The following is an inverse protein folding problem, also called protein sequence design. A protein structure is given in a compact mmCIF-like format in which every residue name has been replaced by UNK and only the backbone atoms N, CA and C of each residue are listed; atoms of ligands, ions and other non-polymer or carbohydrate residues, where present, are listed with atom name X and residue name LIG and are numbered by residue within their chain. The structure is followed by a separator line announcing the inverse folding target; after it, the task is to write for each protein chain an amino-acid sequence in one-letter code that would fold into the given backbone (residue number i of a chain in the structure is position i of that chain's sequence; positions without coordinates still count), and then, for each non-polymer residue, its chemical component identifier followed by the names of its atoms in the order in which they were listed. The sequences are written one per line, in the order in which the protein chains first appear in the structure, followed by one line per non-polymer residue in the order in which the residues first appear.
data_IF_801001612208
#
_entry.id   IF_801001612208
#
_cell.length_a   1.000
_cell.length_b   1.000
_cell.length_c   1.000
_cell.angle_alpha   90.00
_cell.angle_beta   90.00
_cell.angle_gamma   90.00
#
_symmetry.space_group_name_H-M   'P 1'
#
loop_
_entity.id
_entity.type
_entity.pdbx_description
1 polymer ?
#
# COMPACT_ATOMS: atom_id res chain seq x y z
N UNK A 1 -9.46 -12.01 -14.15
CA UNK A 1 -8.69 -11.81 -13.84
C UNK A 1 -9.31 -12.45 -12.55
N UNK A 2 -8.35 -12.76 -11.67
CA UNK A 2 -8.68 -14.09 -10.98
C UNK A 2 -9.66 -13.45 -9.57
N UNK A 3 -9.83 -12.03 -9.19
CA UNK A 3 -10.90 -11.73 -8.43
C UNK A 3 -12.10 -11.17 -9.19
N UNK A 4 -12.09 -10.80 -10.16
CA UNK A 4 -13.03 -9.93 -11.05
C UNK A 4 -14.39 -10.60 -10.66
N UNK A 5 -15.16 -9.50 -10.34
CA UNK A 5 -16.93 -10.07 -10.08
C UNK A 5 -16.98 -10.44 -8.38
N UNK A 6 -15.53 -10.73 -8.08
CA UNK A 6 -15.63 -11.19 -6.49
C UNK A 6 -15.76 -10.44 -5.39
N UNK A 7 -15.91 -11.52 -4.30
CA UNK A 7 -16.46 -9.84 -3.09
C UNK A 7 -15.56 -10.74 -1.85
N UNK A 8 -15.04 -9.68 -1.43
CA UNK A 8 -14.47 -9.84 -0.31
C UNK A 8 -15.41 -9.69 1.30
N UNK A 9 -15.08 -10.79 2.17
CA UNK A 9 -16.06 -11.36 3.49
C UNK A 9 -15.43 -10.84 4.76
N UNK A 10 -15.31 -10.35 5.51
CA UNK A 10 -14.71 -10.12 6.77
C UNK A 10 -15.55 -10.76 7.60
N UNK A 11 -15.31 -12.13 8.64
CA UNK A 11 -15.52 -12.34 9.06
C UNK A 11 -15.21 -12.29 10.40
N UNK A 12 -16.45 -11.59 11.04
CA UNK A 12 -16.24 -11.66 12.56
C UNK A 12 -15.35 -13.04 13.52
N UNK A 13 -14.65 -13.03 14.41
CA UNK A 13 -14.67 -13.74 15.44
C UNK A 13 -15.65 -14.21 16.60
N UNK A 14 -16.71 -13.40 16.48
CA UNK A 14 -17.85 -13.52 17.06
C UNK A 14 -19.17 -14.48 15.93
N UNK A 15 -19.25 -15.31 16.34
CA UNK A 15 -20.33 -16.40 15.66
C UNK A 15 -21.79 -15.75 15.52
N UNK A 16 -22.10 -15.00 16.79
CA UNK A 16 -23.29 -14.28 16.60
C UNK A 16 -23.30 -13.10 15.56
N UNK A 17 -22.72 -12.61 14.64
CA UNK A 17 -22.12 -11.68 14.27
C UNK A 17 -22.18 -12.02 12.84
N UNK A 18 -22.97 -10.68 12.17
CA UNK A 18 -23.19 -11.06 10.43
C UNK A 18 -21.69 -10.67 9.87
N UNK A 19 -21.42 -11.48 8.94
CA UNK A 19 -20.01 -10.95 8.15
C UNK A 19 -20.39 -9.72 7.09
N UNK A 20 -19.36 -8.79 7.04
CA UNK A 20 -19.50 -7.83 6.24
C UNK A 20 -18.68 -8.24 4.96
N UNK A 21 -19.72 -7.64 3.57
CA UNK A 21 -19.33 -7.84 2.91
C UNK A 21 -19.33 -6.69 2.13
N UNK A 22 -17.81 -6.50 1.23
CA UNK A 22 -16.94 -5.92 0.11
C UNK A 22 -17.20 -6.59 -1.10
N UNK A 23 -17.83 -5.73 -2.45
CA UNK A 23 -17.53 -5.94 -3.74
C UNK A 23 -15.85 -5.61 -3.66
N UNK A 24 -15.03 -6.83 -4.49
CA UNK A 24 -13.86 -6.87 -4.57
C UNK A 24 -13.54 -5.47 -5.31
N UNK A 25 -14.27 -4.85 -6.22
CA UNK A 25 -13.27 -3.47 -7.24
C UNK A 25 -13.24 -2.74 -6.17
N UNK A 26 -14.72 -2.04 -5.45
CA UNK A 26 -14.40 -1.22 -4.31
C UNK A 26 -13.58 -1.69 -3.39
N UNK A 27 -12.79 -2.52 -2.92
CA UNK A 27 -11.39 -2.72 -2.11
C UNK A 27 -10.35 -2.04 -3.07
N UNK A 28 -10.05 -2.89 -4.03
CA UNK A 28 -9.67 -2.28 -4.94
C UNK A 28 -9.02 -1.21 -5.37
N UNK A 29 -10.39 -0.23 -5.80
CA UNK A 29 -9.80 0.98 -5.78
C UNK A 29 -9.59 1.90 -4.94
N UNK A 30 -9.74 1.53 -3.57
CA UNK A 30 -9.40 2.03 -2.25
C UNK A 30 -7.87 1.75 -2.15
N UNK A 31 -7.19 0.67 -2.37
CA UNK A 31 -5.96 0.24 -2.21
C UNK A 31 -4.90 1.12 -3.47
N UNK A 32 -5.53 0.87 -4.47
CA UNK A 32 -5.01 2.25 -5.73
C UNK A 32 -4.97 3.45 -5.05
N UNK A 33 -5.95 3.99 -4.56
CA UNK A 33 -5.97 5.01 -4.07
C UNK A 33 -5.22 5.50 -3.05
N UNK A 34 -4.81 4.78 -2.05
CA UNK A 34 -3.76 5.01 -0.94
C UNK A 34 -2.55 4.87 -1.97
N UNK A 35 -2.46 3.75 -2.69
CA UNK A 35 -0.90 4.06 -3.60
C UNK A 35 -0.65 5.47 -4.50
N UNK A 36 -1.51 5.92 -4.77
CA UNK A 36 -1.78 6.92 -6.11
C UNK A 36 -1.52 8.70 -4.51
N UNK A 37 -1.76 8.77 -3.34
CA UNK A 37 -1.95 9.32 -2.48
C UNK A 37 -0.37 9.37 -2.12
N UNK A 38 0.04 8.05 -1.61
CA UNK A 38 1.63 8.13 -1.52
C UNK A 38 2.57 8.34 -2.50
N UNK A 39 2.65 8.26 -3.76
CA UNK A 39 3.11 8.88 -4.98
C UNK A 39 3.30 10.47 -4.83
N UNK A 40 1.94 10.99 -4.60
CA UNK A 40 1.56 12.24 -4.81
C UNK A 40 2.66 13.15 -3.95
N UNK A 41 2.21 12.59 -2.27
CA UNK A 41 3.20 12.64 -1.21
C UNK A 41 4.20 12.92 -1.49
N UNK A 42 5.02 11.63 -2.04
CA UNK A 42 6.71 11.74 -2.31
C UNK A 42 6.63 13.17 -3.42
N UNK A 43 6.12 13.16 -4.65
CA UNK A 43 6.31 14.70 -5.38
C UNK A 43 6.33 15.98 -4.29
N UNK A 44 5.39 15.74 -3.74
CA UNK A 44 5.38 16.98 -3.30
C UNK A 44 6.14 17.32 -1.58
N UNK A 45 6.65 16.64 -1.25
CA UNK A 45 8.31 16.04 -0.43
C UNK A 45 9.63 16.81 -1.05
N UNK A 46 9.15 16.43 -2.20
CA UNK A 46 11.05 16.62 -3.34
C UNK A 46 10.94 18.08 -3.74
N UNK A 47 9.55 18.02 -4.15
CA UNK A 47 9.35 19.68 -5.05
C UNK A 47 9.36 20.44 -3.64
N UNK A 48 9.37 20.50 -2.03
CA UNK A 48 9.31 21.42 -1.13
C UNK A 48 10.45 21.97 -0.83
N UNK A 49 10.44 23.60 -1.40
CA UNK A 49 12.21 24.07 -1.14
C UNK A 49 12.26 24.59 0.57
N UNK A 50 11.64 24.19 1.21
CA UNK A 50 11.89 24.78 2.83
C UNK A 50 12.56 23.42 3.69
N UNK A 51 12.47 22.26 3.11
CA UNK A 51 12.90 21.43 3.68
C UNK A 51 14.40 21.02 3.31
N UNK A 52 15.24 20.70 4.53
CA UNK A 52 16.32 19.82 4.52
C UNK A 52 16.52 18.93 3.49
N UNK A 53 17.83 18.46 2.90
CA UNK A 53 18.05 17.29 2.43
C UNK A 53 17.69 16.24 3.06
N UNK A 54 18.04 16.30 4.20
CA UNK A 54 18.24 15.64 5.36
C UNK A 54 16.59 15.29 5.69
N UNK A 55 16.01 16.13 5.97
CA UNK A 55 14.51 15.84 6.21
C UNK A 55 13.60 15.34 5.36
N UNK A 56 14.12 15.88 4.09
CA UNK A 56 13.84 15.13 2.85
C UNK A 56 13.97 13.47 2.57
N UNK A 57 15.33 13.43 3.11
CA UNK A 57 15.81 11.46 3.13
C UNK A 57 14.74 11.07 4.41
N UNK A 58 14.39 11.71 5.64
CA UNK A 58 14.06 11.06 6.52
C UNK A 58 12.27 11.04 6.10
N UNK A 59 11.67 11.57 5.60
CA UNK A 59 10.53 11.52 5.27
C UNK A 59 10.08 10.49 4.40
N UNK A 60 11.20 10.21 3.12
CA UNK A 60 11.05 9.51 2.11
C UNK A 60 11.49 8.11 2.44
N UNK A 61 12.44 8.19 3.70
CA UNK A 61 12.48 7.02 4.34
C UNK A 61 11.10 5.86 4.84
N UNK A 62 10.28 7.27 5.43
CA UNK A 62 9.24 7.08 6.13
C UNK A 62 8.04 6.55 4.89
N UNK A 63 8.09 7.11 4.05
CA UNK A 63 6.98 6.54 2.84
C UNK A 63 7.60 5.33 2.47
N UNK A 64 8.62 5.13 2.41
CA UNK A 64 9.47 3.71 1.97
C UNK A 64 9.18 2.64 2.84
N UNK A 65 9.07 2.73 4.20
CA UNK A 65 8.56 1.96 5.44
C UNK A 65 6.49 1.94 5.23
N UNK A 66 6.06 2.88 4.78
CA UNK A 66 4.79 2.68 4.75
C UNK A 66 4.00 1.20 3.27
N UNK A 67 5.08 2.18 2.05
CA UNK A 67 5.00 0.63 0.93
C UNK A 67 5.36 -0.61 1.34
N UNK A 68 6.56 -0.34 2.53
CA UNK A 68 6.41 -1.86 2.71
C UNK A 68 5.64 -2.71 3.62
N UNK A 69 4.95 -2.02 4.84
CA UNK A 69 3.73 -2.28 5.14
C UNK A 69 2.41 -2.80 4.31
N UNK A 70 2.69 -1.83 3.21
CA UNK A 70 1.48 -2.46 1.97
C UNK A 70 1.80 -3.58 1.18
N UNK A 71 3.18 -4.26 1.31
CA UNK A 71 3.39 -5.30 0.59
C UNK A 71 2.54 -6.63 0.66
N UNK A 72 1.67 -6.60 1.58
CA UNK A 72 0.95 -7.67 1.95
C UNK A 72 -0.47 -7.68 0.95
N UNK A 73 -0.69 -6.96 0.62
CA UNK A 73 -1.42 -6.62 -0.50
C UNK A 73 -1.29 -6.94 -1.80
N UNK A 74 -0.22 -7.21 -2.29
CA UNK A 74 0.56 -7.73 -3.64
C UNK A 74 -0.02 -8.89 -4.07
N UNK A 75 -0.33 -9.45 -3.59
CA UNK A 75 -1.36 -10.65 -3.72
C UNK A 75 -2.75 -10.52 -4.64
N UNK A 76 -2.87 -9.50 -4.37
CA UNK A 76 -4.17 -8.63 -4.85
C UNK A 76 -4.01 -8.28 -6.30
N UNK A 77 -2.66 -7.75 -7.09
CA UNK A 77 -2.55 -7.02 -7.82
C UNK A 77 -2.14 -8.39 -9.10
N UNK A 78 -2.52 -8.17 -10.36
CA UNK A 78 -2.56 -8.99 -11.48
C UNK A 78 -0.68 -8.63 -12.23
N UNK A 79 -0.37 -7.50 -12.01
CA UNK A 79 0.71 -7.13 -12.44
C UNK A 79 1.95 -6.47 -11.40
N UNK A 80 3.45 -6.58 -12.15
CA UNK A 80 3.73 -6.74 -11.37
C UNK A 80 4.37 -4.87 -11.22
N UNK A 81 4.39 -4.07 -12.11
CA UNK A 81 4.32 -2.30 -11.80
C UNK A 81 3.30 -2.12 -11.13
N UNK A 82 2.08 -2.78 -10.57
CA UNK A 82 1.28 -2.48 -9.60
C UNK A 82 1.67 -2.52 -8.08
N UNK A 83 2.89 -3.48 -7.84
CA UNK A 83 2.94 -3.67 -6.48
C UNK A 83 3.77 -2.54 -5.71
N UNK A 84 3.30 -2.67 -4.58
CA UNK A 84 4.03 -1.81 -3.99
C UNK A 84 5.30 -2.37 -3.19
N UNK A 85 6.43 -1.46 -3.36
CA UNK A 85 7.74 -2.02 -2.98
C UNK A 85 7.87 -0.82 -2.16
N UNK A 86 8.13 -1.81 -0.95
CA UNK A 86 9.44 -1.10 0.40
C UNK A 86 10.55 -1.84 0.02
N UNK A 87 11.21 -0.97 1.27
CA UNK A 87 12.94 -1.35 0.81
C UNK A 87 12.86 -2.69 1.14
N UNK A 88 13.88 -3.71 0.31
CA UNK A 88 13.98 -4.68 0.37
C UNK A 88 15.24 -4.68 1.66
N UNK A 89 14.91 -5.58 2.36
CA UNK A 89 16.45 -6.15 3.14
C UNK A 89 17.37 -6.41 2.35
N UNK A 90 18.11 -5.57 1.55
CA UNK A 90 19.37 -5.93 1.25
C UNK A 90 20.28 -6.60 2.17
N UNK A 91 19.98 -7.77 2.32
CA UNK A 91 20.89 -8.72 3.37
C UNK A 91 21.99 -8.07 3.68
N UNK A 92 22.66 -7.49 5.03
CA UNK A 92 23.60 -7.26 5.76
C UNK A 92 23.85 -9.06 6.54
N UNK A 93 24.67 -9.93 5.00
CA UNK A 93 24.84 -11.19 5.27
C UNK A 93 26.02 -11.32 4.43
N UNK A 94 27.33 -10.77 4.50
CA UNK A 94 28.78 -11.62 3.93
C UNK A 94 30.10 -10.71 4.90
#
# INVERSE_FOLDING_TARGET
DRWDGGTLIMQPGDDGLQAKEVPVETFFHKVVMVRDRLRVMEQQINAQDKLSDEDKVNLQQYITRIYGSLTTFNVLFKYKEDHFKGASKSGEGS
#
